data_IF_481008024420
#
_entry.id   IF_481008024420
#
_cell.length_a   1.000
_cell.length_b   1.000
_cell.length_c   1.000
_cell.angle_alpha   90.00
_cell.angle_beta   90.00
_cell.angle_gamma   90.00
#
_symmetry.space_group_name_H-M   'P 1'
#
loop_
_entity.id
_entity.type
_entity.pdbx_description
1 polymer ?
#
# COMPACT_ATOMS: atom_id res chain seq x y z
N UNK A 1 -3.94 -33.30 25.24
CA UNK A 1 -3.55 -32.12 26.08
C UNK A 1 -2.54 -31.59 26.48
N UNK A 2 -1.82 -30.50 25.66
CA UNK A 2 -0.80 -29.62 26.35
C UNK A 2 -1.31 -27.71 25.95
N UNK A 3 -1.38 -27.26 27.07
CA UNK A 3 -1.72 -25.90 26.94
C UNK A 3 -0.28 -25.20 27.37
N UNK A 4 -0.16 -24.82 26.19
CA UNK A 4 1.21 -23.91 25.77
C UNK A 4 0.65 -22.40 25.93
N UNK A 5 0.79 -21.73 27.50
CA UNK A 5 0.69 -20.18 27.66
C UNK A 5 2.18 -19.83 27.55
N UNK A 6 2.46 -18.98 26.65
CA UNK A 6 3.27 -18.22 26.32
C UNK A 6 2.79 -17.06 27.14
N UNK A 7 3.67 -16.49 28.11
CA UNK A 7 3.63 -14.90 28.46
C UNK A 7 5.11 -14.01 28.00
N UNK A 8 4.70 -13.78 27.31
CA UNK A 8 6.16 -12.74 27.14
C UNK A 8 5.91 -11.01 26.98
N UNK A 9 5.80 -10.83 28.21
CA UNK A 9 6.24 -9.32 28.37
C UNK A 9 7.58 -8.80 28.03
N UNK A 10 8.04 -8.84 27.14
CA UNK A 10 9.45 -8.23 26.70
C UNK A 10 9.32 -6.44 26.13
N UNK A 11 9.59 -5.70 26.88
CA UNK A 11 9.77 -4.28 26.47
C UNK A 11 10.89 -4.22 25.67
N UNK A 12 10.45 -3.48 24.47
CA UNK A 12 11.52 -3.15 23.31
C UNK A 12 11.54 -1.78 22.79
N UNK A 13 12.71 -1.41 23.67
CA UNK A 13 13.89 -0.29 23.14
C UNK A 13 14.37 -0.25 21.44
N UNK A 14 13.44 0.46 20.80
CA UNK A 14 14.43 0.40 19.51
C UNK A 14 13.26 1.02 18.20
N UNK A 15 13.19 2.67 18.25
CA UNK A 15 11.89 2.73 17.02
C UNK A 15 11.90 2.93 15.81
N UNK A 16 12.69 2.07 15.42
CA UNK A 16 12.65 2.33 13.84
C UNK A 16 12.45 0.79 13.16
N UNK A 17 12.52 -0.23 13.96
CA UNK A 17 12.57 -1.55 13.24
C UNK A 17 11.09 -2.69 13.13
N UNK A 18 10.15 -1.76 14.00
CA UNK A 18 9.16 -2.49 14.53
C UNK A 18 7.63 -2.41 13.87
N UNK A 19 7.76 -1.64 12.22
CA UNK A 19 6.84 -1.38 11.85
C UNK A 19 6.53 -2.31 10.67
N UNK A 20 8.02 -3.29 10.09
CA UNK A 20 7.78 -3.99 9.30
C UNK A 20 6.92 -5.47 9.63
N UNK A 21 7.35 -5.43 11.08
CA UNK A 21 7.25 -6.97 12.40
C UNK A 21 5.52 -6.83 12.69
N UNK A 22 5.41 -5.96 12.46
CA UNK A 22 4.10 -5.38 13.50
C UNK A 22 2.94 -5.33 11.70
N UNK A 23 3.62 -4.97 10.93
CA UNK A 23 2.47 -4.98 9.25
C UNK A 23 2.44 -6.38 9.08
N UNK A 24 3.33 -7.58 9.36
CA UNK A 24 3.00 -8.80 9.46
C UNK A 24 2.40 -9.70 10.17
N UNK A 25 2.32 -9.11 11.79
CA UNK A 25 1.33 -10.07 12.51
C UNK A 25 0.12 -9.97 12.49
N UNK A 26 -0.32 -8.94 11.12
CA UNK A 26 -1.92 -8.66 10.74
C UNK A 26 -2.29 -9.50 10.36
N UNK A 27 -1.34 -9.93 9.41
CA UNK A 27 -1.98 -11.02 8.67
C UNK A 27 -1.91 -12.78 9.50
N UNK A 28 -3.43 -12.76 10.35
CA UNK A 28 -3.71 -13.98 10.33
C UNK A 28 -4.49 -14.58 8.95
N UNK A 29 -3.42 -15.93 8.90
CA UNK A 29 -3.64 -17.00 8.18
C UNK A 29 -4.97 -18.08 8.51
N UNK A 30 -6.55 -17.30 8.14
CA UNK A 30 -7.49 -18.38 8.56
C UNK A 30 -7.17 -19.41 7.20
N UNK A 31 -6.94 -20.57 7.44
CA UNK A 31 -6.57 -21.85 6.90
C UNK A 31 -7.52 -22.16 5.71
N UNK A 32 -9.05 -22.12 5.88
CA UNK A 32 -10.06 -22.51 5.21
C UNK A 32 -11.15 -21.40 4.54
N UNK A 33 -10.54 -20.40 3.98
CA UNK A 33 -11.05 -19.21 3.16
C UNK A 33 -10.35 -18.49 2.43
N UNK A 34 -11.00 -18.56 1.05
CA UNK A 34 -10.65 -17.41 0.19
C UNK A 34 -9.31 -16.33 0.14
N UNK A 35 -8.70 -16.20 -0.03
CA UNK A 35 -8.09 -15.20 0.80
C UNK A 35 -7.58 -14.19 -0.86
N UNK A 36 -7.78 -12.78 -0.69
CA UNK A 36 -7.31 -11.88 -1.67
C UNK A 36 -6.72 -10.77 -0.77
N UNK A 37 -5.30 -10.82 -0.48
CA UNK A 37 -4.46 -10.15 0.50
C UNK A 37 -3.80 -10.00 -0.77
N UNK A 38 -3.13 -8.41 -0.73
CA UNK A 38 -2.09 -8.23 -1.64
C UNK A 38 -1.86 -6.86 -0.58
N UNK A 39 0.28 -7.20 -0.87
CA UNK A 39 0.89 -6.55 -0.10
C UNK A 39 1.86 -6.14 -1.14
N UNK A 40 1.88 -4.74 -1.10
CA UNK A 40 2.84 -3.87 -1.92
C UNK A 40 3.46 -3.11 -0.79
N UNK A 41 5.29 -2.82 -1.51
CA UNK A 41 6.12 -1.86 -1.30
C UNK A 41 6.56 -0.58 -1.75
N UNK A 42 5.88 0.09 -2.02
CA UNK A 42 6.44 0.89 -3.25
C UNK A 42 6.55 2.55 -2.75
N UNK A 43 6.77 3.56 -3.95
CA UNK A 43 6.98 4.98 -3.70
C UNK A 43 5.53 5.28 -4.42
N UNK A 44 4.78 6.44 -3.71
CA UNK A 44 3.88 7.14 -4.32
C UNK A 44 4.14 7.94 -5.64
N UNK A 45 3.44 7.88 -6.86
CA UNK A 45 4.16 8.29 -8.26
C UNK A 45 3.02 9.67 -8.31
N UNK A 46 1.75 9.68 -7.75
CA UNK A 46 0.70 11.10 -8.12
C UNK A 46 0.82 11.39 -6.42
N UNK A 47 0.29 12.96 -6.93
CA UNK A 47 -0.51 13.51 -5.98
C UNK A 47 -1.84 12.91 -5.76
N UNK A 48 -2.03 12.96 -4.19
CA UNK A 48 -3.38 12.04 -3.72
C UNK A 48 -4.49 12.83 -4.54
N UNK A 49 -5.16 12.28 -4.72
CA UNK A 49 -6.64 12.88 -5.38
C UNK A 49 -8.06 12.55 -4.02
N UNK A 50 -8.72 13.27 -3.26
CA UNK A 50 -9.41 13.07 -2.45
C UNK A 50 -10.71 13.64 -3.07
N UNK A 51 -11.65 12.48 -3.52
CA UNK A 51 -12.65 12.47 -3.81
C UNK A 51 -13.96 12.01 -2.95
N UNK A 52 -15.10 12.48 -3.23
CA UNK A 52 -16.50 12.19 -2.70
C UNK A 52 -17.38 11.02 -3.59
N UNK A 53 -17.43 10.23 -3.00
CA UNK A 53 -18.49 9.27 -3.88
C UNK A 53 -19.90 9.67 -3.74
N UNK A 54 -20.62 9.47 -4.76
CA UNK A 54 -22.08 9.16 -4.64
C UNK A 54 -22.85 9.13 -3.72
N UNK A 55 -22.61 8.65 -2.28
CA UNK A 55 -23.11 8.05 -0.96
C UNK A 55 -22.51 9.16 -0.64
N UNK A 56 -21.93 10.67 -0.47
CA UNK A 56 -21.26 11.36 0.08
C UNK A 56 -19.75 11.22 0.99
N UNK A 57 -19.53 9.86 1.07
CA UNK A 57 -18.30 9.32 1.33
C UNK A 57 -17.10 9.48 0.73
N UNK A 58 -16.21 10.22 1.37
CA UNK A 58 -14.16 10.66 1.16
C UNK A 58 -13.61 9.33 1.06
N UNK A 59 -13.10 9.39 -0.35
CA UNK A 59 -11.70 7.83 -1.01
C UNK A 59 -10.88 8.85 -1.18
N UNK A 60 -9.73 8.38 -1.12
CA UNK A 60 -9.06 8.81 -1.39
C UNK A 60 -8.03 8.00 -2.81
N UNK A 61 -7.53 8.85 -3.63
CA UNK A 61 -6.98 7.95 -5.13
C UNK A 61 -5.48 8.42 -5.30
N UNK A 62 -4.65 7.42 -5.82
CA UNK A 62 -3.21 7.59 -5.88
C UNK A 62 -2.44 6.49 -6.67
N UNK A 63 -0.93 6.43 -7.38
CA UNK A 63 -0.42 5.72 -8.18
C UNK A 63 0.21 5.57 -6.75
N UNK A 64 0.79 3.87 -6.91
CA UNK A 64 1.78 3.21 -6.60
C UNK A 64 2.61 2.55 -7.24
N UNK A 65 3.99 3.13 -7.21
CA UNK A 65 5.23 2.79 -8.00
C UNK A 65 5.43 1.58 -7.67
N UNK A 66 5.58 0.42 -7.97
CA UNK A 66 6.73 -0.43 -7.73
C UNK A 66 7.64 -1.40 -8.64
N UNK A 67 8.73 -1.71 -7.92
CA UNK A 67 9.84 -2.28 -8.62
C UNK A 67 10.55 -1.15 -8.89
N UNK A 68 11.86 -1.44 -9.79
CA UNK A 68 12.33 -0.31 -10.52
C UNK A 68 14.06 0.10 -9.81
N UNK A 69 13.93 -0.01 -8.26
CA UNK A 69 14.89 0.31 -7.97
C UNK A 69 15.97 -1.13 -7.74
N UNK A 70 16.67 -1.50 -8.20
CA UNK A 70 18.02 -2.32 -8.15
C UNK A 70 19.18 -1.16 -8.08
N UNK A 71 20.02 -0.88 -7.36
CA UNK A 71 20.88 0.23 -7.13
C UNK A 71 22.45 -0.55 -7.65
N UNK A 72 22.29 -1.62 -7.96
CA UNK A 72 23.63 -2.96 -7.80
C UNK A 72 23.81 -3.47 -9.64
N UNK A 73 23.48 -2.66 -10.64
CA UNK A 73 23.17 -2.96 -11.75
C UNK A 73 24.14 -1.33 -12.98
N UNK A 74 25.52 -2.01 -13.28
CA UNK A 74 26.31 -1.10 -13.63
C UNK A 74 25.89 -1.41 -15.59
N UNK A 75 25.03 -2.10 -15.74
CA UNK A 75 24.81 -2.13 -17.28
C UNK A 75 23.47 -1.25 -17.45
N UNK A 76 24.21 -0.23 -18.72
CA UNK A 76 22.73 1.14 -19.60
C UNK A 76 21.94 0.52 -20.08
N UNK A 77 21.76 -0.98 -20.29
CA UNK A 77 20.35 -1.48 -21.11
C UNK A 77 19.46 -2.03 -20.54
N UNK A 78 18.95 -2.06 -19.18
CA UNK A 78 18.16 -2.71 -19.00
C UNK A 78 16.68 -1.35 -18.41
N UNK A 79 15.87 -1.95 -19.10
CA UNK A 79 14.47 -0.42 -18.83
C UNK A 79 14.18 -1.93 -18.12
N UNK A 80 13.86 -1.03 -17.03
CA UNK A 80 13.53 -0.92 -15.70
C UNK A 80 11.79 -1.25 -15.68
N UNK A 81 11.56 -2.26 -15.14
CA UNK A 81 9.97 -2.52 -15.30
C UNK A 81 9.45 -1.98 -13.85
N UNK A 82 8.83 -0.82 -13.80
CA UNK A 82 7.97 -0.36 -13.34
C UNK A 82 6.57 -0.61 -13.47
N UNK A 83 6.18 -1.30 -12.50
CA UNK A 83 4.68 -1.28 -11.84
C UNK A 83 3.80 -0.41 -11.32
N UNK A 84 2.78 0.18 -12.61
CA UNK A 84 2.11 1.15 -12.14
C UNK A 84 0.64 0.56 -11.16
N UNK A 85 0.67 0.83 -9.89
CA UNK A 85 -0.83 -0.05 -9.82
C UNK A 85 -1.47 1.41 -8.86
N UNK A 86 -3.18 1.06 -9.69
CA UNK A 86 -3.98 2.57 -9.02
C UNK A 86 -4.29 2.02 -7.67
N UNK A 87 -4.22 2.93 -6.70
CA UNK A 87 -4.38 2.42 -4.97
C UNK A 87 -6.10 3.10 -4.94
N UNK A 88 -6.56 2.30 -4.32
CA UNK A 88 -8.15 3.60 -3.50
C UNK A 88 -8.23 3.03 -2.46
N UNK A 89 -8.47 3.96 -1.11
CA UNK A 89 -8.70 3.96 -0.21
C UNK A 89 -10.43 4.45 0.07
N UNK A 90 -11.44 3.82 0.66
CA UNK A 90 -12.53 3.69 0.97
C UNK A 90 -12.77 4.20 2.68
N UNK A 91 -12.16 3.66 3.44
CA UNK A 91 -12.30 3.66 4.88
C UNK A 91 -12.03 4.99 5.16
N UNK A 92 -13.07 5.84 6.17
CA UNK A 92 -12.86 7.20 6.55
C UNK A 92 -11.80 7.80 7.29
N UNK A 93 -11.44 6.31 8.39
CA UNK A 93 -10.07 6.22 9.30
C UNK A 93 -8.92 6.26 8.63
N UNK A 94 -8.94 5.38 7.43
CA UNK A 94 -7.83 5.08 6.92
C UNK A 94 -7.26 6.88 6.06
N UNK A 95 -8.42 7.07 5.54
CA UNK A 95 -8.17 8.63 4.52
C UNK A 95 -7.74 9.57 5.82
N UNK A 96 -8.32 9.45 6.77
CA UNK A 96 -8.19 10.92 7.64
C UNK A 96 -6.47 9.92 8.09
N UNK A 97 -5.80 9.20 8.10
CA UNK A 97 -4.65 8.62 8.58
C UNK A 97 -3.80 9.17 7.35
N UNK A 98 -4.44 8.91 6.01
CA UNK A 98 -3.51 9.28 4.80
C UNK A 98 -2.84 10.63 4.56
N UNK A 99 -4.19 11.57 4.84
CA UNK A 99 -4.47 12.85 4.83
C UNK A 99 -3.51 13.32 5.85
N UNK A 100 -3.32 12.63 7.41
CA UNK A 100 -2.53 13.24 8.26
C UNK A 100 -1.16 12.68 7.92
N UNK A 101 -0.80 11.99 7.61
CA UNK A 101 0.48 11.62 6.56
C UNK A 101 1.33 12.24 5.67
N UNK A 102 0.06 12.96 5.48
CA UNK A 102 1.13 14.78 3.80
C UNK A 102 1.50 13.63 3.00
N UNK A 103 1.59 12.81 2.18
CA UNK A 103 2.21 11.64 1.46
C UNK A 103 2.24 12.86 0.69
N UNK A 104 3.37 12.79 -0.47
CA UNK A 104 4.03 13.17 -1.50
C UNK A 104 4.49 12.42 -2.67
N UNK A 105 4.68 13.10 -4.00
CA UNK A 105 5.08 12.03 -5.26
C UNK A 105 6.62 11.50 -4.32
N UNK A 106 7.18 10.43 -4.68
CA UNK A 106 8.18 10.09 -3.81
C UNK A 106 8.15 8.86 -2.41
N UNK A 107 7.24 9.42 -1.56
CA UNK A 107 7.16 8.68 -0.34
C UNK A 107 6.87 7.60 -0.61
N UNK A 108 7.62 6.96 0.00
CA UNK A 108 8.12 5.65 0.66
C UNK A 108 6.60 4.69 1.74
N UNK A 109 5.83 3.81 0.75
CA UNK A 109 4.79 3.50 1.88
C UNK A 109 4.70 1.87 1.66
N UNK A 110 4.45 0.95 2.63
CA UNK A 110 3.92 -0.41 2.80
C UNK A 110 2.38 -0.43 2.57
N UNK A 111 1.53 -0.96 1.91
CA UNK A 111 0.29 -1.41 1.68
C UNK A 111 -0.50 -2.54 2.36
N UNK A 112 -1.07 -2.65 2.64
CA UNK A 112 -1.91 -4.33 2.79
C UNK A 112 -3.00 -3.85 2.24
N UNK A 113 -3.63 -4.74 1.46
CA UNK A 113 -4.36 -4.46 0.42
C UNK A 113 -5.31 -5.50 0.00
N UNK A 114 -6.29 -5.42 -0.71
CA UNK A 114 -7.21 -6.48 -1.20
C UNK A 114 -7.13 -6.50 -3.01
N UNK A 115 -7.13 -7.18 -3.90
CA UNK A 115 -7.33 -6.42 -5.34
C UNK A 115 -8.83 -6.85 -5.62
N UNK A 116 -9.16 -5.68 -6.73
CA UNK A 116 -10.60 -5.83 -7.12
C UNK A 116 -10.38 -5.71 -8.50
N UNK A 117 -11.48 -6.33 -9.22
CA UNK A 117 -11.16 -6.62 -10.44
C UNK A 117 -12.99 -6.16 -10.86
N UNK A 118 -12.61 -5.06 -11.91
CA UNK A 118 -14.62 -5.08 -12.43
C UNK A 118 -14.04 -4.91 -13.84
N UNK A 119 -15.20 -4.91 -14.71
CA UNK A 119 -15.13 -4.70 -15.96
C UNK A 119 -16.39 -3.29 -15.94
N UNK A 120 -14.86 -2.85 -16.99
CA UNK A 120 -15.39 -1.29 -17.28
C UNK A 120 -15.27 -1.30 -19.18
N UNK A 121 -16.32 -0.34 -19.65
CA UNK A 121 -16.61 0.17 -20.79
C UNK A 121 -16.04 1.16 -21.46
N UNK A 122 -15.91 1.31 -22.50
CA UNK A 122 -15.07 3.49 -22.90
C UNK A 122 -15.31 2.91 -24.75
N UNK A 123 -16.43 3.52 -25.17
CA UNK A 123 -16.56 3.43 -26.30
C UNK A 123 -16.70 2.51 -27.25
N UNK A 124 -17.96 1.55 -26.79
CA UNK A 124 -18.03 -0.05 -26.81
C UNK A 124 -17.08 -0.84 -26.74
N UNK A 125 -15.64 -0.59 -26.81
CA UNK A 125 -14.61 -1.41 -25.87
C UNK A 125 -14.84 -1.89 -23.94
N UNK A 126 -14.95 -3.08 -24.37
CA UNK A 126 -14.87 -3.60 -22.62
C UNK A 126 -13.76 -3.98 -22.50
N UNK A 127 -13.41 -3.53 -21.45
CA UNK A 127 -11.82 -3.91 -20.45
C UNK A 127 -12.25 -4.69 -18.88
N UNK A 128 -11.09 -5.01 -18.61
CA UNK A 128 -11.13 -5.47 -17.16
C UNK A 128 -9.99 -4.28 -16.28
N UNK A 129 -10.38 -3.92 -15.69
CA UNK A 129 -9.96 -2.71 -14.76
C UNK A 129 -9.87 -3.12 -13.18
N UNK A 130 -8.09 -3.33 -12.83
CA UNK A 130 -7.84 -3.86 -11.70
C UNK A 130 -7.49 -2.58 -10.58
N UNK A 131 -7.97 -2.50 -9.61
CA UNK A 131 -7.89 -1.88 -8.80
C UNK A 131 -7.04 -2.63 -7.58
N UNK A 132 -6.37 -1.54 -6.37
CA UNK A 132 -6.02 -2.12 -5.17
C UNK A 132 -6.73 -1.24 -3.81
N UNK A 133 -7.35 -2.04 -3.26
CA UNK A 133 -8.45 -1.52 -2.31
C UNK A 133 -7.37 -1.63 -0.84
N UNK A 134 -7.19 -0.47 -0.63
CA UNK A 134 -6.23 -0.38 0.78
C UNK A 134 -7.08 -1.20 2.40
N UNK A 135 -6.63 -1.35 3.07
CA UNK A 135 -6.92 -2.15 4.12
C UNK A 135 -5.92 -1.60 5.34
N UNK A 136 -4.89 -1.16 4.94
CA UNK A 136 -3.76 -0.81 5.61
C UNK A 136 -2.72 -0.14 5.56
N UNK A 137 -2.02 1.03 5.63
CA UNK A 137 -0.84 1.66 4.89
C UNK A 137 -0.11 2.57 5.73
N UNK A 138 1.21 2.17 5.54
CA UNK A 138 2.29 2.60 6.62
C UNK A 138 3.04 3.36 5.99
N UNK A 139 3.35 4.73 6.51
CA UNK A 139 4.90 5.24 5.96
C UNK A 139 6.03 4.85 5.86
N UNK A 140 6.88 4.01 5.54
CA UNK A 140 8.26 4.40 5.91
C UNK A 140 9.50 4.54 5.51
N UNK A 141 8.92 5.84 4.46
CA UNK A 141 10.13 7.04 4.38
C UNK A 141 9.14 8.12 3.26
N UNK A 142 9.67 9.38 3.98
CA UNK A 142 8.88 10.91 3.41
C UNK A 142 9.90 11.26 2.46
N UNK A 143 9.47 11.22 0.89
CA UNK A 143 10.82 11.81 -0.04
C UNK A 143 11.46 13.46 1.21
N UNK A 144 12.47 13.36 0.93
CA UNK A 144 13.24 14.72 1.10
C UNK A 144 13.37 15.24 -0.23
N UNK A 145 12.55 16.51 -0.20
CA UNK A 145 13.01 17.76 -1.58
C UNK A 145 14.50 18.19 -1.11
N UNK A 146 15.23 17.53 -1.30
CA UNK A 146 16.29 18.02 -1.75
C UNK A 146 16.10 19.49 -3.08
N UNK A 147 15.80 20.69 -2.10
CA UNK A 147 16.06 21.85 -2.96
C UNK A 147 17.30 21.84 -3.46
N UNK A 148 18.03 21.72 -4.40
CA UNK A 148 19.42 22.36 -4.93
C UNK A 148 19.06 24.02 -5.46
#
# INVERSE_FOLDING_TARGET
MCVFFFSETMMCAGLVRENRACFLKKIKLDFFMDKNIVILEGSVGDDLSFRRSQDGKEFVTFTLLVGGYSREYHDRSETRDVVYIRVMCFDGRLVERVRAMSLRNGSRVNILARLNSHRSEYKGISYIQNDVIVRDIVLVRTSSVNNK
#
